data_IF_509537658781
#
_entry.id   IF_509537658781
#
_cell.length_a   1.000
_cell.length_b   1.000
_cell.length_c   1.000
_cell.angle_alpha   90.00
_cell.angle_beta   90.00
_cell.angle_gamma   90.00
#
_symmetry.space_group_name_H-M   'P 1'
#
loop_
_entity.id
_entity.type
_entity.pdbx_description
1 polymer ?
#
# COMPACT_ATOMS: atom_id res chain seq x y z
N UNK A 1 19.63 -26.51 -45.09
CA UNK A 1 21.03 -25.54 -44.35
C UNK A 1 20.95 -26.39 -43.01
N UNK A 2 22.05 -27.42 -42.96
CA UNK A 2 21.98 -27.96 -41.95
C UNK A 2 22.90 -27.78 -40.54
N UNK A 3 22.38 -28.35 -39.15
CA UNK A 3 23.10 -28.25 -37.80
C UNK A 3 22.60 -27.36 -37.06
N UNK A 4 22.51 -27.45 -35.42
CA UNK A 4 23.11 -28.66 -35.11
C UNK A 4 22.80 -28.64 -33.54
N UNK A 5 21.88 -29.97 -32.98
CA UNK A 5 21.87 -29.71 -31.71
C UNK A 5 23.20 -29.73 -30.58
N UNK A 6 22.79 -28.87 -29.74
CA UNK A 6 23.13 -29.65 -28.36
C UNK A 6 22.60 -29.65 -27.48
N UNK A 7 22.19 -31.19 -26.57
CA UNK A 7 21.78 -31.51 -25.23
C UNK A 7 23.37 -31.28 -24.61
N UNK A 8 22.85 -30.41 -23.28
CA UNK A 8 23.62 -30.55 -22.14
C UNK A 8 22.68 -31.33 -21.23
N UNK A 9 22.92 -32.64 -20.65
CA UNK A 9 22.58 -33.48 -19.39
C UNK A 9 23.56 -32.95 -18.23
N UNK A 10 23.12 -32.38 -17.35
CA UNK A 10 24.36 -32.57 -16.43
C UNK A 10 24.00 -33.30 -15.17
N UNK A 11 24.32 -34.42 -15.04
CA UNK A 11 24.01 -35.53 -14.28
C UNK A 11 25.11 -35.07 -12.82
N UNK A 12 24.44 -34.80 -11.68
CA UNK A 12 25.24 -34.50 -10.76
C UNK A 12 24.81 -35.28 -9.23
N UNK A 13 25.46 -36.69 -8.86
CA UNK A 13 25.29 -37.04 -8.20
C UNK A 13 25.52 -36.73 -6.65
N UNK A 14 25.02 -36.50 -5.98
CA UNK A 14 25.38 -36.62 -4.23
C UNK A 14 27.01 -35.50 -3.37
N UNK A 15 26.75 -35.22 -2.58
CA UNK A 15 26.94 -35.54 -1.01
C UNK A 15 27.04 -34.29 -0.47
N UNK A 16 26.05 -34.65 0.54
CA UNK A 16 25.90 -34.16 1.91
C UNK A 16 27.00 -33.15 2.16
N UNK A 17 25.95 -31.49 2.53
CA UNK A 17 26.49 -30.85 3.54
C UNK A 17 25.12 -29.79 4.24
N UNK A 18 24.72 -30.48 5.75
CA UNK A 18 23.75 -30.00 6.61
C UNK A 18 24.50 -28.73 6.53
N UNK A 19 24.59 -27.66 5.74
CA UNK A 19 24.48 -26.44 6.45
C UNK A 19 23.01 -26.40 7.83
N UNK A 20 23.27 -25.97 8.57
CA UNK A 20 22.53 -25.54 9.67
C UNK A 20 23.00 -23.87 9.03
N UNK A 21 21.06 -23.85 8.80
CA UNK A 21 21.24 -22.25 8.18
C UNK A 21 20.51 -21.85 10.28
N UNK A 22 21.64 -21.26 10.47
CA UNK A 22 21.34 -20.24 11.60
C UNK A 22 19.92 -19.26 11.36
N UNK A 23 18.73 -19.53 11.88
CA UNK A 23 18.22 -18.27 11.94
C UNK A 23 18.66 -17.10 12.74
N UNK A 24 19.56 -16.79 12.66
CA UNK A 24 19.90 -15.28 12.86
C UNK A 24 18.10 -14.74 13.26
N UNK A 25 17.78 -14.04 14.44
CA UNK A 25 16.89 -13.47 14.83
C UNK A 25 17.50 -12.22 14.64
N UNK A 26 17.42 -11.58 13.02
CA UNK A 26 17.59 -10.56 12.44
C UNK A 26 16.50 -9.63 13.35
N UNK A 27 16.84 -8.85 14.39
CA UNK A 27 16.28 -7.85 15.16
C UNK A 27 15.60 -7.21 13.70
N UNK A 28 13.72 -7.10 14.37
CA UNK A 28 13.28 -6.37 13.41
C UNK A 28 13.30 -4.98 13.70
N UNK A 29 14.42 -4.44 12.84
CA UNK A 29 14.41 -2.78 13.15
C UNK A 29 13.12 -2.28 13.24
N UNK A 30 12.66 -1.43 13.84
CA UNK A 30 11.03 -1.24 14.51
C UNK A 30 11.13 -0.17 12.82
N UNK A 31 9.38 -0.79 12.58
CA UNK A 31 9.24 -0.02 11.56
C UNK A 31 8.22 1.08 11.98
N UNK A 32 8.44 1.60 12.95
CA UNK A 32 7.92 3.00 13.86
C UNK A 32 8.72 4.33 13.31
N UNK A 33 10.09 4.05 12.57
CA UNK A 33 11.13 4.87 12.15
C UNK A 33 10.24 5.24 10.48
N UNK A 34 9.93 4.14 9.84
CA UNK A 34 9.19 4.38 8.81
C UNK A 34 7.68 4.95 8.45
N UNK A 35 7.29 4.84 9.21
CA UNK A 35 5.58 5.09 8.89
C UNK A 35 5.98 6.74 9.60
N UNK A 36 6.95 7.11 10.45
CA UNK A 36 6.92 8.56 10.80
C UNK A 36 7.79 9.26 9.93
N UNK A 37 8.43 8.80 9.02
CA UNK A 37 9.10 9.39 7.79
C UNK A 37 7.83 9.62 6.95
N UNK A 38 6.98 8.43 6.49
CA UNK A 38 6.26 8.43 5.46
C UNK A 38 5.09 9.43 5.68
N UNK A 39 4.52 9.76 7.22
CA UNK A 39 4.11 11.18 7.81
C UNK A 39 4.96 12.21 7.68
N UNK A 40 6.01 12.32 7.92
CA UNK A 40 6.64 13.82 7.39
C UNK A 40 6.64 14.34 6.13
N UNK A 41 6.63 13.25 5.38
CA UNK A 41 6.95 13.27 3.99
C UNK A 41 5.50 13.44 3.10
N UNK A 42 4.82 12.64 3.26
CA UNK A 42 3.52 12.70 2.33
C UNK A 42 2.01 12.67 3.72
N UNK A 43 2.07 12.06 4.68
CA UNK A 43 0.68 11.75 4.80
C UNK A 43 -0.02 12.81 5.79
N UNK A 44 0.85 13.91 6.20
CA UNK A 44 0.24 14.88 7.11
C UNK A 44 -0.27 15.78 6.28
N UNK A 45 -0.59 16.01 5.45
CA UNK A 45 -1.09 16.79 4.23
C UNK A 45 -2.69 16.42 4.02
N UNK A 46 -2.52 14.63 4.25
CA UNK A 46 -3.82 14.32 4.09
C UNK A 46 -5.19 14.83 4.67
N UNK A 47 -4.90 15.28 6.03
CA UNK A 47 -6.10 15.72 6.88
C UNK A 47 -6.79 17.26 7.04
N UNK A 48 -5.66 17.87 5.87
CA UNK A 48 -5.70 19.42 5.96
C UNK A 48 -7.06 20.43 5.74
N UNK A 49 -7.28 19.63 4.54
CA UNK A 49 -8.37 20.51 3.81
C UNK A 49 -9.51 19.24 3.61
N UNK A 50 -9.67 17.94 3.16
CA UNK A 50 -9.97 16.86 2.69
C UNK A 50 -10.80 15.47 3.25
N UNK A 51 -9.56 15.45 4.72
CA UNK A 51 -9.65 14.38 5.23
C UNK A 51 -9.96 14.29 7.10
N UNK A 52 -10.30 15.46 7.49
CA UNK A 52 -10.61 15.77 8.74
C UNK A 52 -12.41 15.40 9.53
N UNK A 53 -12.51 15.32 10.46
CA UNK A 53 -13.53 15.06 11.27
C UNK A 53 -14.76 16.57 10.94
N UNK A 54 -13.72 17.50 10.12
CA UNK A 54 -14.38 18.77 10.11
C UNK A 54 -14.55 19.63 8.71
N UNK A 55 -14.25 18.14 8.10
CA UNK A 55 -14.31 18.86 6.58
C UNK A 55 -15.56 18.49 5.99
N UNK A 56 -15.56 19.98 5.51
CA UNK A 56 -16.97 20.84 4.97
C UNK A 56 -16.98 20.16 2.88
N UNK A 57 -15.99 19.54 2.53
CA UNK A 57 -16.32 19.01 1.16
C UNK A 57 -16.81 17.40 0.64
N UNK A 58 -17.32 17.01 1.31
CA UNK A 58 -18.67 15.90 1.47
C UNK A 58 -17.69 14.70 2.03
N UNK A 59 -16.68 14.99 2.32
CA UNK A 59 -15.82 13.63 3.07
C UNK A 59 -15.82 13.59 4.38
N UNK A 60 -16.85 14.54 5.01
CA UNK A 60 -17.55 14.40 6.49
C UNK A 60 -17.87 12.96 7.18
N UNK A 61 -17.52 12.28 7.86
CA UNK A 61 -17.80 10.79 8.04
C UNK A 61 -17.08 10.19 7.55
N UNK A 62 -16.12 10.42 6.84
CA UNK A 62 -15.13 9.27 6.25
C UNK A 62 -13.48 8.83 7.96
N UNK A 63 -12.84 8.93 7.02
CA UNK A 63 -11.31 8.61 7.93
C UNK A 63 -10.98 9.52 8.49
N UNK A 64 -10.44 10.32 9.74
CA UNK A 64 -9.84 11.27 9.94
C UNK A 64 -8.25 11.05 9.69
N UNK A 65 -8.03 11.91 8.76
CA UNK A 65 -6.13 11.87 8.37
C UNK A 65 -5.20 12.88 9.01
N UNK A 66 -6.23 13.75 10.14
CA UNK A 66 -5.51 15.03 10.52
C UNK A 66 -4.41 14.84 11.78
N UNK A 67 -4.31 13.94 11.69
CA UNK A 67 -3.12 13.50 12.62
C UNK A 67 -1.99 11.96 12.33
N UNK A 68 -1.68 11.53 13.06
CA UNK A 68 -0.33 10.53 12.73
C UNK A 68 -1.41 9.93 13.22
N UNK A 69 -1.77 9.88 14.56
CA UNK A 69 -2.43 8.35 15.15
C UNK A 69 -4.14 8.26 14.69
N UNK A 70 -4.18 9.24 14.22
CA UNK A 70 -5.92 9.22 13.33
C UNK A 70 -5.79 8.69 12.30
N UNK A 71 -4.51 8.82 10.99
CA UNK A 71 -4.28 8.70 10.21
C UNK A 71 -4.38 6.77 9.77
N UNK A 72 -3.57 6.88 11.49
CA UNK A 72 -3.37 5.04 11.41
C UNK A 72 -4.71 4.31 11.76
N UNK A 73 -5.19 4.48 12.45
CA UNK A 73 -5.77 3.80 13.81
C UNK A 73 -6.90 3.94 12.41
N UNK A 74 -8.25 4.79 11.65
CA UNK A 74 -8.78 4.97 10.56
C UNK A 74 -8.62 4.48 9.34
N UNK A 75 -7.25 4.26 9.01
CA UNK A 75 -6.92 3.19 7.84
C UNK A 75 -6.17 1.70 7.71
N UNK A 76 -5.80 2.06 8.61
CA UNK A 76 -4.82 0.54 9.13
C UNK A 76 -6.29 -0.49 9.59
N UNK A 77 -6.54 -1.41 8.37
CA UNK A 77 -7.20 -2.69 8.92
C UNK A 77 -8.39 -2.37 8.75
N UNK A 78 -9.02 -1.22 8.30
CA UNK A 78 -10.69 -0.44 7.94
C UNK A 78 -10.36 -0.28 6.46
N UNK A 79 -11.81 -0.53 6.12
CA UNK A 79 -12.65 -0.01 5.03
C UNK A 79 -13.52 1.02 4.81
N UNK A 80 -14.47 1.13 3.48
CA UNK A 80 -15.60 2.14 3.53
C UNK A 80 -16.39 1.33 4.27
N UNK A 81 -16.66 0.32 4.65
CA UNK A 81 -17.81 -0.39 5.56
C UNK A 81 -17.28 0.11 7.27
N UNK A 82 -16.83 0.91 7.77
CA UNK A 82 -16.33 1.51 8.51
C UNK A 82 -17.15 2.86 8.59
N UNK A 83 -17.23 2.90 7.89
CA UNK A 83 -17.73 4.43 7.31
C UNK A 83 -18.99 4.84 6.49
N UNK A 84 -20.56 4.20 7.20
CA UNK A 84 -21.56 3.87 6.43
C UNK A 84 -22.12 5.34 5.61
N UNK A 85 -21.45 6.48 6.47
CA UNK A 85 -22.09 7.85 6.00
C UNK A 85 -21.06 8.66 4.97
N UNK A 86 -20.18 7.99 4.79
CA UNK A 86 -19.15 8.17 4.23
C UNK A 86 -19.51 8.40 2.64
N UNK A 87 -20.01 9.86 2.07
CA UNK A 87 -20.05 10.01 0.50
C UNK A 87 -18.51 10.00 0.10
N UNK A 88 -18.37 8.84 -1.13
CA UNK A 88 -17.28 8.44 -1.45
C UNK A 88 -17.88 8.29 -3.39
N UNK A 89 -16.60 8.62 -4.24
CA UNK A 89 -16.60 8.41 -5.13
C UNK A 89 -16.04 6.92 -5.76
N UNK A 90 -15.71 6.50 -5.08
CA UNK A 90 -14.98 5.04 -5.60
C UNK A 90 -16.01 3.89 -5.68
N UNK A 91 -15.98 2.73 -5.47
CA UNK A 91 -16.44 1.61 -5.75
C UNK A 91 -16.15 0.50 -4.96
N UNK A 92 -14.84 0.10 -5.00
CA UNK A 92 -13.76 -0.33 -3.73
C UNK A 92 -14.40 -0.56 -2.31
N UNK A 93 -15.32 -1.05 -2.30
CA UNK A 93 -16.23 -0.72 -0.78
C UNK A 93 -15.87 -1.62 0.21
N UNK A 94 -15.11 -2.83 -0.48
CA UNK A 94 -15.09 -4.58 -0.04
C UNK A 94 -13.55 -4.29 0.90
N UNK A 95 -12.57 -3.53 -0.11
CA UNK A 95 -11.29 -3.67 0.34
C UNK A 95 -10.74 -2.86 1.39
N UNK A 96 -9.64 -3.50 1.92
CA UNK A 96 -9.20 -2.48 3.36
C UNK A 96 -8.01 -1.25 2.68
N UNK A 97 -8.63 0.00 3.44
CA UNK A 97 -7.82 1.27 3.14
C UNK A 97 -6.22 0.96 2.94
N UNK A 98 -5.73 0.32 4.04
CA UNK A 98 -4.52 -0.11 4.18
C UNK A 98 -4.44 -1.90 4.84
N UNK A 99 -4.43 -2.81 3.77
CA UNK A 99 -3.93 -3.86 4.04
C UNK A 99 -2.26 -3.94 4.19
N UNK A 100 -2.57 -4.21 5.94
CA UNK A 100 -0.92 -4.77 6.25
C UNK A 100 -0.55 -6.08 5.99
N UNK A 101 0.49 -6.14 4.93
CA UNK A 101 1.38 -7.32 4.23
C UNK A 101 0.66 -7.32 2.68
N UNK A 102 0.26 -6.24 2.34
CA UNK A 102 -0.47 -6.40 1.00
C UNK A 102 -0.40 -5.04 0.47
N UNK A 103 0.40 -4.92 -0.34
CA UNK A 103 0.26 -3.52 -0.67
C UNK A 103 -0.62 -3.29 -2.09
N UNK A 104 -1.16 -4.41 -3.40
CA UNK A 104 -1.54 -4.57 -4.35
C UNK A 104 -3.13 -4.57 -4.07
N UNK A 105 -3.54 -4.99 -2.73
CA UNK A 105 -5.20 -4.87 -2.38
C UNK A 105 -5.51 -3.67 -1.41
N UNK A 106 -4.37 -2.64 -1.07
CA UNK A 106 -4.16 -1.36 -0.14
C UNK A 106 -5.41 -0.51 -1.60
N UNK A 107 -6.18 -0.11 -1.09
CA UNK A 107 -7.14 0.98 -1.68
C UNK A 107 -6.44 2.30 -1.34
N UNK A 108 -6.25 2.51 -0.73
CA UNK A 108 -5.27 4.23 -0.43
C UNK A 108 -3.73 3.92 -1.24
N UNK A 109 -3.22 2.93 -1.86
CA UNK A 109 -2.48 3.15 -2.94
C UNK A 109 -3.27 3.10 -3.96
N UNK A 110 -4.04 2.05 -4.23
CA UNK A 110 -5.26 2.82 -5.64
C UNK A 110 -5.40 3.72 -5.82
N UNK A 111 -6.03 4.88 -4.59
CA UNK A 111 -6.41 6.18 -4.69
C UNK A 111 -5.20 7.18 -4.80
N UNK A 112 -4.09 6.53 -4.72
CA UNK A 112 -2.90 7.99 -4.57
C UNK A 112 -2.04 7.74 -5.64
N UNK A 113 -1.79 6.03 -6.51
CA UNK A 113 -0.67 5.93 -7.37
C UNK A 113 -1.73 5.24 -8.66
N UNK A 114 -1.07 5.53 -9.87
CA UNK A 114 -1.98 5.43 -11.03
C UNK A 114 -2.23 4.09 -11.30
N UNK A 115 -0.64 3.05 -10.99
CA UNK A 115 -0.40 2.24 -11.50
C UNK A 115 -1.70 0.85 -10.32
N UNK A 116 -1.24 1.26 -9.49
CA UNK A 116 -2.11 0.72 -8.43
C UNK A 116 -3.49 0.66 -8.66
N UNK A 117 -4.17 1.67 -8.99
CA UNK A 117 -5.52 1.80 -9.43
C UNK A 117 -6.20 1.41 -10.68
N UNK A 118 -5.46 0.79 -11.82
CA UNK A 118 -5.28 0.47 -12.84
C UNK A 118 -5.02 -0.88 -12.44
N UNK A 119 -4.35 -1.29 -11.62
CA UNK A 119 -4.44 -2.79 -11.42
C UNK A 119 -5.82 -3.36 -10.17
N UNK A 120 -6.26 -2.42 -9.32
CA UNK A 120 -7.43 -2.82 -9.08
C UNK A 120 -8.54 -2.81 -9.47
N UNK A 121 -8.24 -1.46 -10.57
CA UNK A 121 -9.92 -1.43 -11.68
C UNK A 121 -9.62 -3.38 -12.73
N UNK A 122 -8.29 -3.66 -13.12
CA UNK A 122 -8.34 -4.58 -13.85
C UNK A 122 -8.65 -6.15 -13.14
N UNK A 123 -8.31 -6.33 -11.69
CA UNK A 123 -8.59 -7.38 -10.96
C UNK A 123 -9.50 -7.30 -10.30
N UNK A 124 -10.74 -6.45 -9.71
CA UNK A 124 -11.29 -6.29 -8.76
C UNK A 124 -12.38 -5.53 -9.25
N UNK A 125 -12.30 -4.66 -10.60
CA UNK A 125 -13.69 -4.27 -11.35
C UNK A 125 -13.86 -3.13 -10.63
N UNK A 126 -13.17 -2.54 -10.14
CA UNK A 126 -13.65 -1.08 -9.40
C UNK A 126 -12.85 -0.55 -9.17
N UNK A 127 -13.30 1.08 -9.44
CA UNK A 127 -12.91 2.32 -9.81
C UNK A 127 -12.55 2.60 -8.24
N UNK A 128 -11.62 3.69 -8.21
CA UNK A 128 -10.91 4.29 -6.76
C UNK A 128 -11.38 5.57 -6.91
N UNK A 129 -10.42 6.47 -6.03
CA UNK A 129 -10.85 8.29 -6.00
C UNK A 129 -9.25 8.34 -6.81
N UNK A 130 -8.89 8.05 -7.39
CA UNK A 130 -7.44 8.31 -8.48
C UNK A 130 -7.72 9.76 -8.92
N UNK A 131 -8.66 9.57 -9.65
CA UNK A 131 -9.31 11.14 -10.96
C UNK A 131 -8.86 12.43 -10.10
N UNK A 132 -9.71 12.24 -8.82
CA UNK A 132 -9.70 13.45 -7.62
C UNK A 132 -8.23 13.65 -6.63
N UNK A 133 -7.99 13.01 -6.52
CA UNK A 133 -6.59 12.83 -6.24
C UNK A 133 -5.92 13.58 -7.11
N UNK A 134 -5.61 13.46 -8.21
CA UNK A 134 -5.17 13.96 -9.44
C UNK A 134 -5.31 14.99 -9.66
N UNK A 135 -6.23 15.69 -9.54
CA UNK A 135 -7.02 16.99 -9.69
C UNK A 135 -6.50 17.60 -8.92
N UNK A 136 -6.77 17.61 -7.53
CA UNK A 136 -6.20 18.24 -6.46
C UNK A 136 -4.67 18.18 -6.26
N UNK A 137 -3.80 17.38 -7.17
CA UNK A 137 -2.43 17.84 -6.81
C UNK A 137 -1.75 16.82 -5.44
N UNK A 138 -2.88 15.73 -5.09
CA UNK A 138 -2.29 14.83 -4.05
C UNK A 138 -1.68 13.68 -4.60
N UNK A 139 -2.39 13.04 -6.01
CA UNK A 139 -1.52 11.87 -6.48
C UNK A 139 0.13 12.04 -6.30
N UNK A 140 0.68 10.59 -6.02
CA UNK A 140 1.89 10.46 -5.91
C UNK A 140 2.71 9.79 -7.56
N UNK A 141 3.52 10.45 -7.95
CA UNK A 141 4.17 10.22 -8.90
C UNK A 141 5.95 9.77 -8.61
N UNK A 142 6.54 10.02 -7.54
CA UNK A 142 7.77 9.60 -6.90
C UNK A 142 7.80 8.21 -6.63
N UNK A 143 8.44 7.22 -7.67
CA UNK A 143 9.11 5.96 -7.49
C UNK A 143 9.58 5.34 -5.91
N UNK A 144 10.58 6.38 -5.63
CA UNK A 144 11.04 6.02 -4.48
C UNK A 144 10.05 6.28 -2.75
N UNK A 145 9.30 7.62 -3.28
CA UNK A 145 7.75 7.19 -1.95
C UNK A 145 7.31 6.10 -2.50
N UNK A 146 6.83 5.95 -3.84
CA UNK A 146 6.08 4.96 -3.67
C UNK A 146 6.40 3.73 -3.05
N UNK A 147 7.96 3.19 -3.38
CA UNK A 147 8.59 1.72 -3.07
C UNK A 147 8.88 2.14 -1.57
N UNK A 148 9.18 3.16 -1.20
CA UNK A 148 9.20 3.21 0.56
C UNK A 148 7.46 3.00 1.11
N UNK A 149 6.41 3.45 0.80
CA UNK A 149 5.00 2.84 0.97
C UNK A 149 5.20 1.62 1.03
N UNK A 150 5.10 1.15 -0.32
CA UNK A 150 5.10 -0.57 -0.49
C UNK A 150 5.76 -1.17 0.67
N UNK A 151 6.68 -0.99 0.91
CA UNK A 151 7.63 -1.64 1.60
C UNK A 151 7.06 -1.67 2.88
N UNK A 152 6.16 -0.35 3.84
CA UNK A 152 5.77 -0.27 4.67
C UNK A 152 4.94 -0.93 5.06
N UNK A 153 3.81 -0.88 4.03
CA UNK A 153 2.29 -1.38 3.85
C UNK A 153 2.71 -3.08 3.85
N UNK A 154 3.75 -3.81 3.19
CA UNK A 154 4.20 -5.31 3.18
C UNK A 154 4.77 -5.73 4.11
N UNK A 155 5.74 -4.94 4.86
CA UNK A 155 6.00 -5.28 6.11
C UNK A 155 4.78 -5.10 7.60
N UNK A 156 3.57 -5.12 7.17
CA UNK A 156 2.44 -5.25 7.95
C UNK A 156 1.90 -3.70 8.28
N UNK A 157 2.47 -2.39 7.89
CA UNK A 157 1.65 -1.66 7.81
C UNK A 157 1.82 -0.66 9.31
N UNK A 158 3.03 -1.21 10.55
CA UNK A 158 3.23 -1.00 11.77
C UNK A 158 3.75 0.34 12.06
N UNK A 159 3.28 0.89 12.86
CA UNK A 159 2.72 2.44 13.86
C UNK A 159 4.70 2.35 14.71
#
# INVERSE_FOLDING_TARGET
MVAKEWVRVCKGTAVVGLTMIMFGCGGGESTDGQYTDLWNKKFNTCGVNCHSSGAADGTENGPDLSTKDSFYNDLVGKSAANYPNWLRLGDCNTDTFIHGGDAAHSTMMASLVRSYSDHMSQTQGCTTALSLHDVNHVAITDQALIDEMVAWINNGALN
#
